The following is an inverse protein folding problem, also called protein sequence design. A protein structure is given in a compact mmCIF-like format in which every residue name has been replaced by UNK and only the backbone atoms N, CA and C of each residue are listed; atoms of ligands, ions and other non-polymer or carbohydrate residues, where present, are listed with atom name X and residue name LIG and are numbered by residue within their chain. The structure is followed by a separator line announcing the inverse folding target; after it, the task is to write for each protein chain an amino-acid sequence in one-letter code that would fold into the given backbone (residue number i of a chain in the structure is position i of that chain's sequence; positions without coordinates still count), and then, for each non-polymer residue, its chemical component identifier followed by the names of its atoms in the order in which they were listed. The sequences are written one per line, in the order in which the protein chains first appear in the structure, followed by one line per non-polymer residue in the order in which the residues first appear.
data_IF_746079825320
#
_entry.id   IF_746079825320
#
_cell.length_a   1.000
_cell.length_b   1.000
_cell.length_c   1.000
_cell.angle_alpha   90.00
_cell.angle_beta   90.00
_cell.angle_gamma   90.00
#
_symmetry.space_group_name_H-M   'P 1'
#
loop_
_entity.id
_entity.type
_entity.pdbx_description
1 polymer ?
#
# COMPACT_ATOMS: atom_id res chain seq x y z
N UNK A 1 -10.96 25.76 36.14
CA UNK A 1 -10.31 24.38 35.87
C UNK A 1 -8.74 25.07 35.61
N UNK A 2 -7.72 23.80 36.32
CA UNK A 2 -6.36 24.07 36.67
C UNK A 2 -5.49 23.08 35.60
N UNK A 3 -4.13 23.40 35.36
CA UNK A 3 -3.78 22.85 34.37
C UNK A 3 -2.45 22.82 35.14
N UNK A 4 -1.45 21.42 35.34
CA UNK A 4 -0.24 21.02 35.77
C UNK A 4 0.66 20.22 35.05
N UNK A 5 1.57 20.77 34.95
CA UNK A 5 2.59 20.26 33.88
C UNK A 5 3.88 18.76 34.42
N UNK A 6 3.38 17.39 34.81
CA UNK A 6 3.75 16.30 35.18
C UNK A 6 4.85 15.87 34.24
N UNK A 7 5.13 16.13 33.15
CA UNK A 7 6.08 15.70 32.57
C UNK A 7 6.61 16.62 31.67
N UNK A 8 7.74 16.82 31.56
CA UNK A 8 9.20 17.17 30.53
C UNK A 8 10.14 16.32 30.42
N UNK A 9 9.98 15.52 29.06
CA UNK A 9 11.27 14.86 28.92
C UNK A 9 11.13 15.28 27.32
N UNK A 10 12.58 15.41 26.98
CA UNK A 10 12.90 15.71 25.49
C UNK A 10 11.61 15.99 24.59
N UNK A 11 11.21 15.31 23.85
CA UNK A 11 9.74 16.18 22.95
C UNK A 11 8.34 15.54 23.59
N UNK A 12 8.42 14.77 24.80
CA UNK A 12 7.51 14.69 25.61
C UNK A 12 6.56 15.61 26.46
N UNK A 13 5.44 16.28 26.57
CA UNK A 13 5.48 17.39 27.64
C UNK A 13 4.26 16.08 28.45
N UNK A 14 3.66 16.01 29.47
CA UNK A 14 2.46 15.70 30.03
C UNK A 14 2.10 16.76 30.82
N UNK A 15 0.67 16.78 30.74
CA UNK A 15 -0.21 17.99 31.75
C UNK A 15 -1.11 17.02 32.22
N UNK A 16 -1.59 17.51 33.59
CA UNK A 16 -2.66 16.95 34.60
C UNK A 16 -3.81 18.09 34.31
N UNK A 17 -4.62 17.93 33.94
CA UNK A 17 -5.97 18.98 34.12
C UNK A 17 -7.01 18.40 35.10
N UNK A 18 -7.22 19.75 35.98
CA UNK A 18 -8.37 19.29 36.76
C UNK A 18 -9.54 20.55 36.46
N UNK A 19 -10.52 19.60 36.44
CA UNK A 19 -12.01 20.56 36.58
C UNK A 19 -12.44 20.18 37.71
N UNK A 20 -12.73 21.46 38.97
CA UNK A 20 -13.79 20.59 39.90
C UNK A 20 -15.69 20.91 39.82
N UNK A 21 -15.72 19.69 39.95
CA UNK A 21 -17.42 19.46 40.89
C UNK A 21 -18.26 20.70 40.38
N UNK A 22 -17.97 21.40 41.44
CA UNK A 22 -18.54 22.86 40.86
C UNK A 22 -18.48 23.87 39.96
N UNK A 23 -17.59 23.55 39.02
CA UNK A 23 -17.54 24.19 37.77
C UNK A 23 -17.82 23.07 36.92
N UNK A 24 -17.70 22.28 36.99
CA UNK A 24 -18.70 21.69 36.27
C UNK A 24 -20.03 21.62 35.62
N UNK A 25 -20.37 21.38 37.48
CA UNK A 25 -22.16 21.52 37.85
C UNK A 25 -22.61 23.27 37.17
N UNK A 26 -21.92 24.10 37.43
CA UNK A 26 -21.94 25.44 37.15
C UNK A 26 -22.06 25.64 35.37
N UNK A 27 -21.04 24.81 34.29
CA UNK A 27 -21.58 24.92 33.34
C UNK A 27 -22.66 23.75 33.20
N UNK A 28 -22.94 22.93 33.47
CA UNK A 28 -24.37 22.17 33.50
C UNK A 28 -25.33 23.21 33.23
N UNK A 29 -25.22 23.82 34.32
CA UNK A 29 -26.85 24.97 34.88
C UNK A 29 -27.01 25.46 33.87
N UNK A 30 -25.58 26.33 33.46
CA UNK A 30 -25.84 27.01 32.03
C UNK A 30 -25.96 26.67 30.93
N UNK A 31 -25.99 25.52 30.86
CA UNK A 31 -26.31 24.85 29.43
C UNK A 31 -27.29 24.42 29.56
N UNK A 32 -28.73 24.26 30.76
CA UNK A 32 -29.64 23.95 31.06
C UNK A 32 -30.67 24.94 30.60
N UNK A 33 -30.14 26.03 31.40
CA UNK A 33 -30.64 27.14 30.72
C UNK A 33 -30.73 28.08 29.90
N UNK A 34 -30.03 27.63 28.67
CA UNK A 34 -29.76 28.00 27.04
C UNK A 34 -30.51 27.70 26.40
N UNK A 35 -30.38 25.96 27.10
CA UNK A 35 -31.66 25.07 26.30
C UNK A 35 -33.25 25.36 26.63
N UNK A 36 -33.58 26.07 27.74
CA UNK A 36 -35.18 25.84 28.55
C UNK A 36 -36.05 26.36 27.31
N UNK A 37 -35.41 27.27 26.60
CA UNK A 37 -36.39 28.17 25.43
C UNK A 37 -36.73 27.20 23.98
N UNK A 38 -35.76 26.19 23.54
CA UNK A 38 -35.53 25.26 23.06
C UNK A 38 -36.31 24.03 22.82
N UNK A 39 -36.43 23.82 24.22
CA UNK A 39 -37.47 22.14 24.94
C UNK A 39 -38.58 22.46 24.46
N UNK A 40 -39.18 21.43 23.96
CA UNK A 40 -40.60 21.40 24.57
C UNK A 40 -40.89 20.16 25.28
N UNK A 41 -41.39 20.37 26.71
CA UNK A 41 -41.61 19.52 27.35
C UNK A 41 -43.28 19.14 27.80
N UNK A 42 -43.46 17.82 28.02
CA UNK A 42 -45.01 17.65 28.06
C UNK A 42 -45.02 17.82 29.51
N UNK A 43 -46.33 19.00 30.16
CA UNK A 43 -46.45 19.81 31.14
C UNK A 43 -46.32 21.08 31.67
N UNK A 44 -45.22 21.82 30.97
CA UNK A 44 -44.63 23.39 30.64
C UNK A 44 -44.48 23.97 29.67
N UNK A 45 -44.81 25.14 29.48
CA UNK A 45 -45.27 26.15 28.57
C UNK A 45 -43.20 26.26 27.98
N UNK A 46 -43.27 26.22 26.85
CA UNK A 46 -41.83 26.40 26.21
C UNK A 46 -41.07 27.95 26.99
N UNK A 47 -40.10 27.26 27.81
CA UNK A 47 -39.18 28.37 28.61
C UNK A 47 -39.48 28.59 30.18
N UNK A 48 -40.62 27.85 30.62
CA UNK A 48 -41.00 28.19 32.23
C UNK A 48 -40.69 26.52 33.00
N UNK A 49 -39.69 25.72 32.48
CA UNK A 49 -40.15 24.39 33.25
C UNK A 49 -39.10 25.02 34.51
N UNK A 50 -38.65 24.43 35.47
CA UNK A 50 -37.80 24.42 36.62
C UNK A 50 -37.04 23.93 36.04
N UNK A 51 -35.61 24.21 36.33
CA UNK A 51 -34.28 24.58 36.25
C UNK A 51 -34.06 22.90 36.72
N UNK A 52 -34.55 22.69 38.30
CA UNK A 52 -34.49 21.02 38.50
C UNK A 52 -34.89 20.01 38.23
N UNK A 53 -35.90 20.60 37.58
CA UNK A 53 -36.84 19.15 36.45
C UNK A 53 -36.04 19.04 35.25
N UNK A 54 -35.33 20.43 34.72
CA UNK A 54 -34.61 20.03 33.68
C UNK A 54 -33.38 19.07 33.88
N UNK A 55 -32.93 19.56 35.01
CA UNK A 55 -31.16 18.78 35.40
C UNK A 55 -31.68 17.55 36.01
N UNK A 56 -32.59 16.82 36.26
CA UNK A 56 -33.00 15.69 36.70
C UNK A 56 -33.13 14.56 35.46
N UNK A 57 -34.31 14.90 34.36
CA UNK A 57 -33.98 14.77 33.08
C UNK A 57 -33.47 14.76 32.35
N UNK A 58 -32.33 16.16 32.20
CA UNK A 58 -31.51 16.01 31.24
C UNK A 58 -29.91 16.00 31.53
N UNK A 59 -29.80 16.02 32.86
CA UNK A 59 -28.12 16.66 33.67
C UNK A 59 -27.07 15.17 33.56
N UNK A 60 -27.60 14.32 33.62
CA UNK A 60 -26.25 13.52 32.81
C UNK A 60 -26.41 13.62 31.09
N UNK A 61 -26.59 13.38 30.23
CA UNK A 61 -26.83 13.49 28.81
C UNK A 61 -26.16 15.44 28.92
N UNK A 62 -26.45 15.95 29.18
CA UNK A 62 -25.77 17.43 29.23
C UNK A 62 -24.75 17.79 30.36
N UNK A 63 -24.39 16.80 31.37
CA UNK A 63 -23.08 16.60 31.99
C UNK A 63 -21.85 16.02 30.91
N UNK A 64 -22.03 15.11 30.30
CA UNK A 64 -21.45 14.13 29.08
C UNK A 64 -21.45 15.54 28.09
N UNK A 65 -21.85 15.95 26.82
CA UNK A 65 -21.36 17.52 26.48
C UNK A 65 -20.57 18.43 26.93
N UNK A 66 -20.57 19.02 28.22
CA UNK A 66 -19.62 18.96 29.08
C UNK A 66 -18.58 18.41 29.37
N UNK A 67 -18.08 17.47 29.69
CA UNK A 67 -16.99 17.32 30.23
C UNK A 67 -16.49 16.57 28.28
N UNK A 68 -16.86 16.32 27.71
CA UNK A 68 -16.14 16.59 26.64
C UNK A 68 -15.71 17.76 25.87
N UNK A 69 -16.64 18.85 26.16
CA UNK A 69 -16.31 19.80 26.28
C UNK A 69 -14.72 20.94 26.60
N UNK A 70 -14.92 20.45 28.30
CA UNK A 70 -13.84 20.62 29.16
C UNK A 70 -12.87 20.35 29.20
N UNK A 71 -12.97 18.58 28.71
CA UNK A 71 -11.77 18.24 27.62
C UNK A 71 -10.92 18.60 26.98
N UNK A 72 -11.81 19.00 25.78
CA UNK A 72 -11.17 19.75 24.46
C UNK A 72 -10.28 21.20 24.68
N UNK A 73 -11.47 21.78 25.34
CA UNK A 73 -10.72 23.22 25.98
C UNK A 73 -9.50 22.97 27.12
N UNK A 74 -9.37 22.31 27.74
CA UNK A 74 -8.44 21.66 28.35
C UNK A 74 -7.13 21.70 27.84
N UNK A 75 -7.49 20.49 27.17
CA UNK A 75 -6.63 20.23 26.33
C UNK A 75 -5.93 20.83 25.31
N UNK A 76 -6.22 21.93 24.78
CA UNK A 76 -6.39 23.04 23.59
C UNK A 76 -5.58 24.44 24.17
N UNK A 77 -5.96 24.32 25.48
CA UNK A 77 -5.11 25.39 26.64
C UNK A 77 -3.97 25.22 27.11
N UNK A 78 -3.66 23.37 27.14
CA UNK A 78 -2.01 23.07 28.23
C UNK A 78 -1.28 23.16 26.68
N UNK A 79 -1.82 22.85 25.54
CA UNK A 79 -1.16 23.62 24.12
C UNK A 79 -0.69 24.90 23.95
N UNK A 80 -1.66 25.67 23.81
CA UNK A 80 -1.77 27.38 23.49
C UNK A 80 -1.10 27.99 24.54
N UNK A 81 -1.06 27.91 25.99
CA UNK A 81 -0.42 28.50 26.95
C UNK A 81 0.87 28.35 27.01
N UNK A 82 1.38 27.10 26.76
CA UNK A 82 3.29 26.64 26.71
C UNK A 82 3.50 26.79 25.20
N UNK A 83 2.99 27.79 24.01
CA UNK A 83 3.13 27.63 22.49
C UNK A 83 4.09 26.38 21.93
N UNK A 84 2.85 25.17 22.54
CA UNK A 84 3.54 23.67 22.33
C UNK A 84 3.23 23.52 20.39
N UNK A 85 3.92 23.07 19.48
CA UNK A 85 3.69 22.32 18.33
C UNK A 85 3.59 21.36 18.26
N UNK A 86 2.72 20.51 18.49
CA UNK A 86 2.45 18.90 18.68
C UNK A 86 2.46 18.33 17.30
N UNK A 87 3.52 16.49 17.30
CA UNK A 87 3.79 16.75 16.45
C UNK A 87 2.13 15.50 15.17
N UNK A 88 1.35 15.30 16.54
CA UNK A 88 0.30 14.25 16.30
C UNK A 88 -0.61 15.12 17.12
N UNK A 89 -1.91 14.51 17.09
CA UNK A 89 -2.60 14.87 17.98
C UNK A 89 -3.00 14.30 19.22
N UNK A 90 -3.07 15.28 20.34
CA UNK A 90 -2.61 14.90 22.02
C UNK A 90 -3.24 13.50 22.61
N UNK A 91 -2.39 13.03 23.10
CA UNK A 91 -3.37 11.70 23.23
C UNK A 91 -3.99 12.29 25.02
N UNK A 92 -5.15 11.62 24.97
CA UNK A 92 -6.30 12.32 26.27
C UNK A 92 -6.66 10.68 27.19
N UNK A 93 -6.09 10.67 28.39
CA UNK A 93 -6.49 9.35 29.45
C UNK A 93 -7.15 9.97 30.38
N UNK A 94 -8.47 9.82 30.83
CA UNK A 94 -9.43 9.80 32.32
C UNK A 94 -8.08 9.60 33.26
N UNK A 95 -7.78 10.35 34.36
CA UNK A 95 -7.57 9.97 35.48
C UNK A 95 -8.83 9.98 36.36
N UNK A 96 -8.77 8.60 37.16
CA UNK A 96 -9.78 8.53 38.11
C UNK A 96 -11.16 7.71 37.69
N UNK A 97 -12.18 8.19 38.60
CA UNK A 97 -13.63 7.08 38.26
C UNK A 97 -14.49 7.89 37.20
N UNK A 98 -14.56 7.67 36.53
CA UNK A 98 -15.78 9.04 34.76
C UNK A 98 -16.66 8.59 35.81
N UNK A 99 -17.22 7.09 36.62
CA UNK A 99 -18.58 7.58 36.60
C UNK A 99 -18.89 8.19 37.78
N UNK A 100 -18.03 8.66 38.38
CA UNK A 100 -18.04 9.19 39.94
C UNK A 100 -17.91 11.18 39.07
N UNK A 101 -17.40 11.25 38.43
CA UNK A 101 -17.81 12.38 37.74
C UNK A 101 -19.06 12.27 36.84
N UNK A 102 -19.74 11.76 36.29
CA UNK A 102 -20.80 11.69 35.72
C UNK A 102 -21.76 12.00 36.66
N UNK A 103 -21.68 11.17 37.69
CA UNK A 103 -22.58 11.67 39.13
C UNK A 103 -22.36 12.63 39.53
N UNK A 104 -21.87 13.23 39.35
CA UNK A 104 -21.70 15.05 40.16
C UNK A 104 -20.53 14.25 41.50
N UNK A 105 -20.12 13.59 41.59
CA UNK A 105 -19.41 13.26 43.15
C UNK A 105 -17.87 13.53 42.72
N UNK A 106 -17.57 13.60 41.65
CA UNK A 106 -15.99 13.69 41.93
C UNK A 106 -15.39 14.73 40.78
N UNK A 107 -14.26 15.39 40.76
CA UNK A 107 -13.97 16.39 39.86
C UNK A 107 -13.04 15.55 38.60
N UNK A 108 -13.64 16.24 37.42
CA UNK A 108 -12.96 15.80 36.15
C UNK A 108 -11.17 16.40 36.17
N UNK A 109 -10.69 14.60 36.15
CA UNK A 109 -9.33 14.86 35.80
C UNK A 109 -8.59 14.08 34.78
N UNK A 110 -7.95 14.56 34.23
CA UNK A 110 -7.35 14.15 32.65
C UNK A 110 -6.02 14.15 32.28
N UNK A 111 -5.35 13.30 32.03
CA UNK A 111 -3.78 13.90 31.40
C UNK A 111 -4.00 13.65 29.97
N UNK A 112 -3.23 15.12 29.42
CA UNK A 112 -2.39 15.45 28.43
C UNK A 112 -1.64 15.30 27.97
N UNK A 113 -1.51 14.03 26.44
CA UNK A 113 0.33 13.71 26.31
C UNK A 113 0.15 14.31 25.25
N UNK A 114 1.32 15.55 25.08
CA UNK A 114 1.78 15.88 23.35
C UNK A 114 3.41 15.49 23.46
N UNK A 115 3.21 14.77 22.56
CA UNK A 115 4.69 14.90 21.84
C UNK A 115 5.32 15.86 20.78
N UNK A 116 6.12 16.54 20.75
CA UNK A 116 6.50 18.08 20.16
C UNK A 116 7.25 17.41 18.91
N UNK A 117 7.38 18.22 17.81
CA UNK A 117 7.61 18.06 16.58
C UNK A 117 9.26 18.59 17.12
N UNK A 118 10.22 18.04 16.46
CA UNK A 118 11.36 18.31 16.58
C UNK A 118 11.91 19.51 15.86
N UNK A 119 13.04 20.14 16.59
CA UNK A 119 13.75 21.60 15.88
C UNK A 119 15.22 21.15 15.70
N UNK A 120 14.98 20.47 14.42
CA UNK A 120 16.38 20.81 13.34
C UNK A 120 16.39 21.44 12.29
N UNK A 121 17.25 21.57 11.71
CA UNK A 121 18.12 22.52 10.48
C UNK A 121 18.26 20.60 9.57
N UNK A 122 17.31 21.09 8.25
CA UNK A 122 17.51 20.11 7.21
C UNK A 122 19.32 20.10 6.44
N UNK A 123 20.13 19.50 6.70
CA UNK A 123 21.59 19.19 6.28
C UNK A 123 21.57 20.27 4.50
N UNK A 124 22.66 20.58 4.29
CA UNK A 124 22.66 21.35 2.73
C UNK A 124 22.69 20.15 1.71
N UNK A 125 21.94 19.97 1.08
CA UNK A 125 21.53 18.73 0.24
C UNK A 125 22.72 19.04 -1.04
N UNK A 126 23.24 19.90 -1.91
CA UNK A 126 24.39 20.34 -2.26
C UNK A 126 25.49 19.62 -1.92
N UNK A 127 25.49 19.10 -0.48
CA UNK A 127 26.88 18.28 -0.01
C UNK A 127 26.81 16.81 -0.21
N UNK A 128 25.54 16.32 -0.62
CA UNK A 128 25.29 14.79 -0.66
C UNK A 128 26.20 14.35 -1.30
N UNK A 129 26.89 13.22 -1.55
CA UNK A 129 27.50 12.51 -2.69
C UNK A 129 26.80 11.40 -2.40
N UNK A 130 26.02 10.92 -4.13
CA UNK A 130 25.19 9.51 -3.97
C UNK A 130 25.87 9.46 -5.48
N UNK A 131 25.49 8.06 -5.47
CA UNK A 131 26.31 7.19 -6.59
C UNK A 131 24.78 6.95 -7.59
N UNK A 132 24.76 7.46 -8.68
CA UNK A 132 23.96 6.83 -9.22
C UNK A 132 24.14 5.14 -10.49
N UNK A 133 23.39 4.33 -9.98
CA UNK A 133 24.23 3.21 -11.22
C UNK A 133 22.94 3.25 -12.22
N UNK A 134 23.61 3.05 -13.30
CA UNK A 134 23.38 2.74 -14.92
C UNK A 134 23.82 1.41 -14.92
N UNK A 135 23.38 1.04 -15.84
CA UNK A 135 23.52 -0.59 -17.20
C UNK A 135 23.60 -0.07 -18.71
N UNK A 136 24.28 -0.83 -19.65
CA UNK A 136 23.97 -0.27 -20.72
C UNK A 136 23.40 -1.10 -21.49
N UNK A 137 22.05 -0.67 -22.07
CA UNK A 137 21.47 -1.85 -23.05
C UNK A 137 22.26 -2.26 -24.22
N UNK A 138 22.10 -3.72 -24.41
CA UNK A 138 22.71 -4.20 -25.54
C UNK A 138 21.89 -4.81 -26.69
N UNK A 139 22.21 -4.40 -27.62
CA UNK A 139 21.45 -4.94 -29.12
C UNK A 139 21.22 -6.27 -28.51
N UNK A 140 21.93 -7.71 -28.05
CA UNK A 140 21.44 -8.38 -27.70
C UNK A 140 20.35 -8.95 -27.52
N UNK A 141 19.75 -7.52 -25.96
CA UNK A 141 18.75 -7.65 -25.06
C UNK A 141 17.57 -7.35 -26.07
N UNK A 142 17.49 -6.37 -26.98
CA UNK A 142 16.70 -6.15 -27.90
C UNK A 142 16.37 -7.21 -28.90
N UNK A 143 17.21 -7.70 -29.19
CA UNK A 143 17.42 -8.83 -29.95
C UNK A 143 16.10 -10.26 -29.85
N UNK A 144 16.36 -10.37 -28.28
CA UNK A 144 16.06 -11.72 -27.73
C UNK A 144 13.95 -11.05 -27.13
N UNK A 145 14.52 -9.72 -27.06
CA UNK A 145 12.77 -9.28 -26.81
C UNK A 145 11.95 -9.01 -27.77
N UNK A 146 12.81 -8.72 -29.59
CA UNK A 146 12.14 -8.37 -30.37
C UNK A 146 11.77 -10.21 -30.69
N UNK A 147 12.66 -10.96 -30.73
CA UNK A 147 12.62 -12.38 -30.60
C UNK A 147 10.65 -12.80 -29.71
N UNK A 148 11.02 -12.47 -28.86
CA UNK A 148 9.42 -12.98 -27.71
C UNK A 148 8.31 -12.03 -28.37
N UNK A 149 8.60 -11.16 -29.00
CA UNK A 149 7.67 -10.71 -29.45
C UNK A 149 6.94 -11.45 -30.98
N UNK A 150 7.83 -11.88 -31.85
CA UNK A 150 7.47 -12.35 -32.84
C UNK A 150 6.81 -14.13 -32.84
N UNK A 151 7.58 -14.53 -31.27
CA UNK A 151 6.93 -16.10 -30.96
C UNK A 151 5.64 -15.61 -30.06
N UNK A 152 5.25 -14.33 -29.71
CA UNK A 152 4.14 -14.10 -29.32
C UNK A 152 2.83 -14.30 -30.35
N UNK A 153 3.22 -13.24 -31.68
CA UNK A 153 2.38 -12.79 -32.68
C UNK A 153 2.61 -13.79 -33.95
N UNK A 154 3.26 -14.89 -33.77
CA UNK A 154 3.22 -16.00 -34.87
C UNK A 154 1.74 -16.50 -34.71
N UNK A 155 1.57 -16.80 -36.44
CA UNK A 155 0.98 -17.70 -37.11
C UNK A 155 0.90 -19.22 -36.50
N UNK A 156 -0.20 -19.75 -36.82
CA UNK A 156 -0.11 -21.77 -36.90
C UNK A 156 -0.50 -22.25 -37.82
N UNK A 157 0.30 -22.81 -38.52
CA UNK A 157 -0.09 -24.09 -39.80
C UNK A 157 -0.70 -25.36 -39.41
N UNK A 158 -1.54 -25.88 -39.69
CA UNK A 158 -2.20 -27.47 -39.85
C UNK A 158 -0.99 -28.18 -40.45
N UNK A 159 -0.53 -29.04 -39.17
CA UNK A 159 0.07 -30.13 -38.98
C UNK A 159 -0.38 -31.16 -40.37
N UNK A 160 0.52 -31.98 -40.57
CA UNK A 160 -0.03 -33.22 -41.55
C UNK A 160 -0.89 -34.08 -41.06
N UNK A 161 -2.04 -34.67 -41.76
CA UNK A 161 -2.82 -35.21 -41.31
C UNK A 161 -2.07 -37.21 -40.91
N UNK A 162 -2.20 -37.28 -39.46
CA UNK A 162 -1.51 -38.00 -38.58
C UNK A 162 0.19 -37.83 -37.98
N UNK A 163 0.02 -36.64 -38.32
CA UNK A 163 1.68 -35.64 -37.27
C UNK A 163 0.69 -35.50 -35.78
N UNK A 164 2.51 -36.11 -34.92
CA UNK A 164 2.14 -35.95 -33.47
C UNK A 164 2.28 -34.40 -32.86
N UNK A 165 1.31 -33.69 -32.36
CA UNK A 165 1.65 -32.78 -31.59
C UNK A 165 2.78 -32.68 -30.86
N UNK A 166 3.69 -31.33 -30.92
CA UNK A 166 5.02 -31.10 -30.39
C UNK A 166 5.12 -29.81 -29.26
N UNK A 167 6.07 -29.83 -28.76
CA UNK A 167 6.39 -28.91 -27.70
C UNK A 167 6.20 -27.50 -28.15
N UNK A 168 5.57 -26.10 -28.08
CA UNK A 168 4.88 -24.91 -29.26
C UNK A 168 3.76 -25.55 -30.02
N UNK A 169 3.31 -26.24 -30.28
CA UNK A 169 2.21 -26.61 -31.16
C UNK A 169 0.90 -25.91 -30.56
N UNK A 170 0.05 -25.02 -31.54
CA UNK A 170 -1.40 -25.08 -30.83
C UNK A 170 -2.14 -26.09 -31.08
N UNK A 171 -2.66 -27.05 -30.12
CA UNK A 171 -3.83 -27.88 -30.59
C UNK A 171 -5.52 -27.45 -29.75
N UNK A 172 -6.03 -27.62 -30.89
CA UNK A 172 -7.34 -27.00 -30.51
C UNK A 172 -8.71 -28.61 -29.67
N UNK A 173 -8.87 -28.58 -28.57
CA UNK A 173 -9.06 -29.03 -28.10
C UNK A 173 -10.78 -29.40 -27.49
N UNK A 174 -11.30 -30.26 -26.83
CA UNK A 174 -12.62 -30.46 -26.21
C UNK A 174 -12.23 -30.73 -25.14
N UNK A 175 -12.43 -30.81 -23.88
CA UNK A 175 -12.40 -31.47 -22.97
C UNK A 175 -13.53 -31.42 -21.98
N UNK A 176 -13.13 -32.89 -20.80
CA UNK A 176 -14.72 -32.68 -19.78
C UNK A 176 -13.27 -33.18 -18.31
N UNK A 177 -13.31 -32.15 -17.40
CA UNK A 177 -12.68 -32.61 -16.08
C UNK A 177 -13.47 -33.07 -15.04
N UNK A 178 -13.26 -34.02 -14.10
CA UNK A 178 -13.70 -34.89 -13.50
C UNK A 178 -13.33 -35.03 -12.04
N UNK A 179 -13.40 -34.80 -11.22
CA UNK A 179 -12.56 -35.47 -9.45
C UNK A 179 -13.59 -36.15 -8.69
N UNK A 180 -12.83 -37.45 -8.73
CA UNK A 180 -13.18 -38.55 -8.33
C UNK A 180 -14.94 -39.20 -8.90
N UNK A 181 -14.90 -39.46 -10.44
CA UNK A 181 -15.67 -39.11 -11.54
C UNK A 181 -16.85 -38.57 -11.52
N UNK A 182 -16.86 -37.65 -10.97
CA UNK A 182 -17.59 -36.45 -10.75
C UNK A 182 -16.90 -35.30 -11.81
N UNK A 183 -18.11 -34.50 -12.77
CA UNK A 183 -17.75 -33.46 -13.12
C UNK A 183 -18.08 -32.37 -12.40
N UNK A 184 -16.92 -30.86 -12.24
CA UNK A 184 -17.17 -30.07 -11.76
C UNK A 184 -17.38 -28.53 -12.84
N UNK A 185 -17.18 -27.51 -11.84
CA UNK A 185 -18.35 -26.65 -12.98
C UNK A 185 -16.47 -25.94 -13.24
N UNK A 186 -16.58 -25.53 -14.56
CA UNK A 186 -15.57 -24.78 -14.96
C UNK A 186 -14.24 -25.70 -15.82
N UNK A 187 -14.59 -26.81 -15.51
CA UNK A 187 -13.61 -28.17 -16.10
C UNK A 187 -13.89 -28.39 -17.41
N UNK A 188 -15.23 -27.66 -18.57
CA UNK A 188 -15.69 -28.04 -19.27
C UNK A 188 -15.34 -27.48 -20.86
N UNK A 189 -14.48 -27.83 -21.74
CA UNK A 189 -14.25 -26.87 -22.93
C UNK A 189 -14.49 -27.23 -24.05
N UNK A 190 -14.65 -26.52 -25.06
CA UNK A 190 -15.32 -26.87 -26.16
C UNK A 190 -14.50 -25.60 -27.97
N UNK A 191 -13.94 -26.64 -28.22
CA UNK A 191 -13.03 -25.73 -29.14
C UNK A 191 -11.92 -25.10 -28.76
N UNK A 192 -11.44 -25.01 -27.62
CA UNK A 192 -10.55 -24.27 -26.63
C UNK A 192 -8.62 -24.58 -27.31
N UNK A 193 -7.86 -23.49 -27.92
CA UNK A 193 -7.08 -23.41 -28.74
C UNK A 193 -6.05 -23.17 -27.64
N UNK A 194 -5.16 -24.68 -27.35
CA UNK A 194 -3.71 -24.77 -26.32
C UNK A 194 -2.64 -24.35 -26.90
N UNK A 195 -1.69 -23.61 -26.57
CA UNK A 195 -0.48 -24.26 -26.89
C UNK A 195 0.53 -24.67 -25.89
N UNK A 196 0.71 -25.71 -26.39
CA UNK A 196 1.85 -26.96 -25.96
C UNK A 196 3.27 -26.63 -25.09
N UNK A 197 3.32 -25.96 -23.51
CA UNK A 197 4.40 -25.58 -23.70
C UNK A 197 3.94 -24.14 -22.80
N UNK A 198 2.42 -23.85 -22.94
CA UNK A 198 3.01 -22.43 -22.96
C UNK A 198 2.24 -22.14 -21.04
N UNK A 199 1.72 -23.04 -19.80
CA UNK A 199 2.21 -23.03 -19.04
C UNK A 199 0.31 -22.61 -18.60
N UNK A 200 -0.93 -22.47 -19.48
CA UNK A 200 -2.02 -21.63 -19.62
C UNK A 200 -3.27 -23.06 -18.67
N UNK A 201 -2.66 -24.32 -18.28
CA UNK A 201 -3.26 -25.04 -17.58
C UNK A 201 -2.57 -25.44 -16.93
N UNK A 202 -3.29 -26.65 -15.96
CA UNK A 202 -2.59 -26.78 -14.47
C UNK A 202 -1.40 -27.35 -14.76
N UNK A 203 0.05 -28.06 -13.93
CA UNK A 203 1.01 -28.74 -14.36
C UNK A 203 0.83 -30.23 -14.86
N UNK A 204 1.88 -30.52 -15.99
CA UNK A 204 1.52 -31.69 -16.06
C UNK A 204 0.21 -31.58 -17.31
N UNK A 205 -0.85 -30.96 -17.45
CA UNK A 205 -1.75 -30.78 -19.03
C UNK A 205 -1.20 -31.02 -20.02
N UNK A 206 -0.42 -30.17 -19.88
CA UNK A 206 -0.06 -29.79 -21.34
C UNK A 206 1.09 -30.89 -22.04
N UNK A 207 1.81 -31.48 -21.10
CA UNK A 207 3.05 -32.31 -21.50
C UNK A 207 2.46 -33.46 -21.90
N UNK A 208 1.03 -34.25 -21.40
CA UNK A 208 0.57 -35.37 -21.86
C UNK A 208 0.23 -35.45 -23.25
N UNK A 209 -0.32 -33.69 -23.74
CA UNK A 209 -1.10 -33.87 -24.87
C UNK A 209 0.16 -33.80 -26.05
N UNK A 210 1.47 -33.69 -25.75
CA UNK A 210 2.71 -34.45 -26.76
C UNK A 210 2.66 -35.29 -27.18
N UNK A 211 2.51 -35.59 -28.25
CA UNK A 211 2.66 -37.10 -29.32
C UNK A 211 1.11 -37.44 -29.99
N UNK A 212 0.10 -36.41 -29.23
CA UNK A 212 -1.06 -36.93 -29.93
C UNK A 212 -1.37 -35.86 -31.18
N UNK A 213 -2.29 -36.67 -31.78
CA UNK A 213 -2.77 -36.67 -33.63
C UNK A 213 -4.15 -35.80 -33.44
N UNK A 214 -4.52 -35.36 -34.44
CA UNK A 214 -5.99 -34.88 -35.03
C UNK A 214 -6.83 -36.06 -35.05
N UNK A 215 -7.68 -35.91 -34.13
CA UNK A 215 -8.88 -36.93 -33.31
C UNK A 215 -8.72 -37.63 -32.30
N UNK A 216 -7.99 -37.73 -32.02
CA UNK A 216 -7.27 -38.47 -30.65
C UNK A 216 -7.82 -37.95 -29.53
N UNK A 217 -8.40 -39.30 -28.57
CA UNK A 217 -9.07 -38.80 -27.22
C UNK A 217 -7.50 -39.39 -26.02
N UNK A 218 -7.75 -38.73 -25.06
CA UNK A 218 -6.66 -38.44 -24.65
C UNK A 218 -7.39 -38.23 -22.87
N UNK A 219 -6.62 -39.25 -21.72
CA UNK A 219 -7.50 -38.90 -20.42
C UNK A 219 -6.13 -38.16 -19.56
N UNK A 220 -6.14 -37.01 -19.72
CA UNK A 220 -5.07 -36.45 -18.80
C UNK A 220 -5.20 -36.56 -17.50
N UNK A 221 -3.99 -37.05 -16.74
CA UNK A 221 -4.03 -37.06 -15.34
C UNK A 221 -3.41 -36.32 -14.65
N UNK A 222 -3.98 -35.31 -14.03
CA UNK A 222 -2.88 -34.31 -13.23
C UNK A 222 -3.57 -33.82 -11.57
N UNK A 223 -2.90 -33.12 -10.59
CA UNK A 223 -3.21 -32.50 -9.57
C UNK A 223 -3.52 -31.53 -9.44
N UNK A 224 -4.61 -30.94 -9.13
CA UNK A 224 -4.74 -29.09 -8.66
C UNK A 224 -3.54 -28.81 -7.31
N UNK A 225 -2.67 -27.88 -7.58
CA UNK A 225 -1.92 -27.48 -6.61
C UNK A 225 -2.66 -27.28 -5.70
N UNK A 226 -2.04 -27.13 -4.47
CA UNK A 226 -2.83 -26.83 -2.93
C UNK A 226 -3.01 -25.46 -3.37
N UNK A 227 -2.89 -24.21 -3.52
CA UNK A 227 -2.78 -23.38 -3.43
C UNK A 227 -3.71 -22.66 -4.94
N UNK A 228 -4.95 -23.61 -4.79
CA UNK A 228 -5.38 -23.35 -6.36
C UNK A 228 -6.64 -22.51 -5.71
N UNK A 229 -7.00 -21.69 -6.43
CA UNK A 229 -8.24 -20.38 -6.17
C UNK A 229 -9.47 -21.31 -5.60
N UNK A 230 -9.90 -22.25 -6.63
CA UNK A 230 -11.09 -23.45 -6.18
C UNK A 230 -10.97 -23.92 -5.07
N UNK A 231 -11.46 -23.82 -3.79
CA UNK A 231 -10.44 -24.41 -2.33
C UNK A 231 -11.49 -26.60 -2.42
N UNK A 232 -12.28 -26.53 -3.40
CA UNK A 232 -13.29 -27.38 -3.24
C UNK A 232 -12.34 -28.60 -4.53
N UNK A 233 -11.08 -27.97 -5.39
CA UNK A 233 -10.63 -28.82 -6.14
C UNK A 233 -8.94 -28.38 -5.85
N UNK A 234 -8.34 -27.75 -5.18
CA UNK A 234 -7.19 -27.33 -4.46
C UNK A 234 -6.64 -28.78 -3.94
N UNK A 235 -4.92 -29.56 -4.20
CA UNK A 235 -4.77 -30.56 -3.71
C UNK A 235 -5.40 -32.05 -4.66
N UNK A 236 -6.39 -31.53 -5.47
CA UNK A 236 -7.22 -33.31 -5.38
C UNK A 236 -6.57 -33.31 -6.75
N UNK A 237 -6.74 -34.55 -6.84
CA UNK A 237 -6.57 -35.57 -8.64
C UNK A 237 -7.41 -35.03 -9.17
N UNK A 238 -7.44 -35.18 -10.52
CA UNK A 238 -8.72 -34.70 -11.72
C UNK A 238 -7.88 -35.75 -12.80
N UNK A 239 -8.89 -35.91 -13.69
CA UNK A 239 -8.96 -36.87 -14.66
C UNK A 239 -9.92 -35.60 -15.68
N UNK A 240 -8.92 -35.49 -17.14
CA UNK A 240 -9.65 -34.70 -18.19
C UNK A 240 -9.56 -35.78 -19.40
N UNK A 241 -10.88 -35.71 -19.53
CA UNK A 241 -11.20 -36.73 -21.17
C UNK A 241 -10.97 -35.56 -22.09
N UNK A 242 -9.81 -35.57 -23.08
CA UNK A 242 -9.65 -34.56 -24.00
C UNK A 242 -10.21 -35.46 -24.96
N UNK A 243 -10.07 -34.24 -26.03
CA UNK A 243 -10.19 -34.71 -27.41
C UNK A 243 -9.71 -33.80 -28.25
N UNK A 244 -8.64 -34.02 -29.04
CA UNK A 244 -7.85 -33.49 -29.64
C UNK A 244 -8.86 -32.90 -30.67
N UNK A 245 -9.03 -32.04 -31.82
CA UNK A 245 -9.61 -31.99 -33.16
C UNK A 245 -8.56 -31.41 -34.17
N UNK A 246 -7.67 -30.51 -33.86
CA UNK A 246 -6.89 -29.73 -34.70
C UNK A 246 -5.28 -29.41 -33.95
N UNK A 247 -4.16 -30.04 -34.94
CA UNK A 247 -3.07 -29.73 -34.16
C UNK A 247 -2.16 -29.07 -35.49
N UNK A 248 -1.78 -27.59 -34.91
CA UNK A 248 -1.24 -26.75 -35.94
C UNK A 248 0.38 -26.81 -35.45
N UNK A 249 1.03 -26.32 -35.88
CA UNK A 249 2.08 -26.11 -35.75
C UNK A 249 2.88 -24.74 -35.70
N UNK A 250 3.61 -24.49 -35.06
CA UNK A 250 3.75 -22.71 -35.04
C UNK A 250 4.39 -22.52 -36.67
N UNK A 251 4.18 -21.58 -37.18
CA UNK A 251 4.79 -20.90 -38.32
C UNK A 251 6.01 -19.68 -37.99
N UNK A 252 7.03 -19.95 -38.56
CA UNK A 252 8.09 -19.18 -38.57
C UNK A 252 7.28 -17.94 -38.83
N UNK A 253 7.89 -16.73 -37.39
CA UNK A 253 8.15 -15.44 -38.17
C UNK A 253 9.06 -14.81 -38.15
N UNK A 254 9.24 -14.42 -39.35
CA UNK A 254 10.57 -13.78 -39.46
C UNK A 254 10.66 -12.20 -38.85
N UNK A 255 11.94 -11.97 -38.33
CA UNK A 255 11.93 -10.64 -37.94
C UNK A 255 11.97 -9.62 -39.07
N UNK A 256 11.30 -9.42 -39.53
CA UNK A 256 11.14 -8.15 -40.62
C UNK A 256 9.88 -7.36 -40.95
N UNK A 257 9.61 -6.77 -41.80
CA UNK A 257 8.58 -5.36 -41.92
C UNK A 257 7.34 -5.94 -41.98
N UNK A 258 6.83 -7.49 -42.27
CA UNK A 258 5.52 -7.76 -41.82
C UNK A 258 5.37 -8.05 -40.86
N UNK A 259 5.85 -8.53 -39.90
CA UNK A 259 6.06 -8.39 -38.59
C UNK A 259 5.70 -7.18 -37.84
N UNK A 260 6.57 -6.35 -37.84
CA UNK A 260 6.37 -4.84 -37.33
C UNK A 260 5.06 -4.55 -37.79
N UNK A 261 4.17 -4.72 -39.34
CA UNK A 261 3.20 -4.10 -39.61
C UNK A 261 1.74 -5.00 -38.99
N UNK A 262 1.93 -5.89 -38.65
CA UNK A 262 0.96 -7.06 -37.66
C UNK A 262 0.90 -6.46 -36.27
N UNK A 263 1.90 -6.02 -35.88
CA UNK A 263 2.29 -4.92 -34.83
C UNK A 263 1.50 -3.12 -35.34
N UNK A 264 1.46 -2.84 -36.14
CA UNK A 264 0.87 -1.49 -36.10
C UNK A 264 1.95 -0.62 -36.90
N UNK A 265 2.73 -0.90 -36.45
CA UNK A 265 4.51 -0.45 -37.02
C UNK A 265 4.96 -0.64 -38.48
N UNK A 266 5.53 0.75 -38.95
CA UNK A 266 6.03 0.90 -40.44
C UNK A 266 6.88 0.05 -40.65
N UNK A 267 7.88 -0.51 -40.18
CA UNK A 267 9.07 -1.67 -40.12
C UNK A 267 9.84 -1.78 -38.77
N UNK A 268 10.71 -3.14 -39.19
CA UNK A 268 11.45 -3.45 -38.41
C UNK A 268 11.99 -2.68 -37.47
N UNK A 269 12.89 -1.58 -37.76
CA UNK A 269 14.12 -0.47 -37.46
C UNK A 269 12.83 0.30 -35.92
N UNK A 270 11.44 0.22 -36.60
CA UNK A 270 10.36 0.83 -35.31
C UNK A 270 10.21 0.40 -34.92
N UNK A 271 9.76 -1.00 -34.75
CA UNK A 271 9.94 -1.99 -34.19
C UNK A 271 10.92 -2.19 -33.26
N UNK A 272 12.17 -2.12 -33.30
CA UNK A 272 13.42 -2.50 -32.53
C UNK A 272 13.43 -0.99 -31.77
N UNK A 273 13.45 -0.08 -32.37
CA UNK A 273 13.77 1.10 -31.49
C UNK A 273 12.24 1.44 -30.28
N UNK A 274 11.53 0.74 -30.25
CA UNK A 274 9.90 1.16 -29.48
C UNK A 274 10.23 0.12 -28.54
N UNK A 275 11.30 -1.06 -28.64
CA UNK A 275 11.13 -2.38 -28.01
C UNK A 275 12.86 -1.51 -26.80
N UNK A 276 13.70 -0.97 -27.75
CA UNK A 276 14.84 -0.18 -27.09
C UNK A 276 14.66 0.64 -25.92
N UNK A 277 13.44 1.48 -26.22
CA UNK A 277 12.62 2.92 -25.37
C UNK A 277 11.92 2.05 -24.36
N UNK A 278 11.23 1.01 -24.48
CA UNK A 278 10.55 0.42 -23.45
C UNK A 278 11.58 -0.59 -22.37
N UNK A 279 12.69 -0.80 -22.84
CA UNK A 279 14.10 -1.53 -22.19
C UNK A 279 14.87 -0.57 -21.62
N UNK A 280 14.64 0.45 -21.99
CA UNK A 280 15.77 2.18 -21.31
C UNK A 280 14.37 2.55 -20.41
N UNK A 281 13.23 2.43 -20.49
CA UNK A 281 12.72 2.86 -19.39
C UNK A 281 12.63 2.25 -18.28
N UNK A 282 12.63 0.79 -18.64
CA UNK A 282 12.63 0.53 -17.43
C UNK A 282 13.97 0.15 -16.43
N UNK A 283 14.86 0.48 -17.37
CA UNK A 283 16.72 1.07 -16.89
C UNK A 283 16.67 2.04 -15.67
N UNK A 284 15.65 3.09 -16.51
CA UNK A 284 15.63 4.39 -15.78
C UNK A 284 14.85 4.00 -14.59
N UNK A 285 13.59 3.29 -14.53
CA UNK A 285 13.13 2.86 -13.41
C UNK A 285 13.57 2.48 -12.44
N UNK A 286 14.26 1.66 -12.94
CA UNK A 286 15.27 0.99 -11.56
C UNK A 286 16.50 1.57 -11.07
N UNK A 287 17.53 2.24 -12.25
CA UNK A 287 18.14 3.36 -11.74
C UNK A 287 17.32 4.31 -10.80
N UNK A 288 16.31 4.84 -10.70
CA UNK A 288 15.63 5.95 -9.77
C UNK A 288 15.31 4.86 -8.78
N UNK A 289 14.82 3.89 -8.69
CA UNK A 289 14.68 3.54 -7.17
C UNK A 289 16.26 3.50 -6.19
N UNK A 290 17.33 2.66 -6.85
CA UNK A 290 18.72 2.94 -6.36
C UNK A 290 19.02 4.21 -6.01
N UNK A 291 18.85 5.18 -7.23
CA UNK A 291 18.92 7.06 -7.09
C UNK A 291 18.20 7.10 -5.08
N UNK A 292 17.20 7.00 -5.30
CA UNK A 292 15.88 6.83 -4.20
C UNK A 292 16.23 6.70 -3.21
N UNK A 293 16.63 5.41 -3.27
CA UNK A 293 16.83 4.80 -1.83
C UNK A 293 18.67 5.32 -1.43
N UNK A 294 19.72 5.78 -2.36
CA UNK A 294 20.68 6.32 -2.13
C UNK A 294 20.80 7.54 -1.40
N UNK A 295 19.84 8.38 -1.99
CA UNK A 295 19.48 9.81 -1.25
C UNK A 295 19.02 9.60 -0.33
N UNK A 296 18.09 8.85 0.53
CA UNK A 296 17.90 8.38 1.71
C UNK A 296 18.07 7.74 2.22
N UNK A 297 19.17 7.17 2.65
CA UNK A 297 20.62 6.82 3.23
C UNK A 297 21.06 7.64 3.46
N UNK A 298 21.50 8.15 2.33
CA UNK A 298 22.79 9.78 2.80
C UNK A 298 22.07 10.42 3.62
N UNK A 299 20.80 10.95 3.32
CA UNK A 299 19.78 11.74 4.52
C UNK A 299 19.78 11.09 5.90
N UNK A 300 19.50 10.29 6.15
CA UNK A 300 19.14 9.33 7.35
C UNK A 300 20.59 9.58 7.97
N UNK A 301 22.09 8.89 7.21
CA UNK A 301 23.56 9.28 8.03
C UNK A 301 23.80 10.60 8.45
N UNK A 302 23.25 11.38 7.59
CA UNK A 302 23.70 13.03 8.35
C UNK A 302 22.46 13.85 9.04
N UNK A 303 21.73 12.73 9.68
CA UNK A 303 20.69 13.33 10.36
C UNK A 303 20.26 13.03 11.45
N UNK A 304 20.54 13.40 12.66
CA UNK A 304 20.33 12.96 14.10
C UNK A 304 19.85 13.67 14.93
N UNK A 305 18.62 13.31 15.40
CA UNK A 305 17.74 14.37 16.24
C UNK A 305 16.80 13.19 16.74
N UNK A 306 15.83 13.74 18.09
CA UNK A 306 15.13 13.05 19.14
C UNK A 306 13.88 13.14 18.32
N UNK A 307 13.28 11.57 17.96
CA UNK A 307 12.38 11.58 17.04
C UNK A 307 11.22 11.72 17.90
N UNK A 308 9.50 12.01 17.91
CA UNK A 308 8.19 12.13 18.41
C UNK A 308 7.86 10.55 18.88
N UNK A 309 8.03 10.30 20.40
CA UNK A 309 7.35 8.83 20.12
C UNK A 309 6.63 8.36 19.59
N UNK A 310 5.12 8.77 19.99
CA UNK A 310 4.09 8.75 19.47
C UNK A 310 3.81 8.38 17.74
N UNK A 311 4.79 9.17 17.41
CA UNK A 311 4.88 9.23 15.72
C UNK A 311 5.52 7.79 15.10
N UNK A 312 6.66 7.02 16.19
CA UNK A 312 7.31 6.60 15.91
C UNK A 312 6.49 4.59 16.03
N UNK A 313 5.68 5.03 17.10
CA UNK A 313 4.59 3.90 18.04
C UNK A 313 3.76 3.82 16.96
N UNK A 314 3.22 5.08 16.16
CA UNK A 314 2.10 4.75 14.90
C UNK A 314 2.41 3.81 13.97
N UNK A 315 4.07 4.54 13.52
CA UNK A 315 4.51 3.95 12.07
C UNK A 315 5.10 2.45 12.56
N UNK A 316 5.48 2.00 13.81
CA UNK A 316 5.58 0.79 14.18
C UNK A 316 4.91 -0.16 14.19
N UNK A 317 3.09 0.58 14.57
CA UNK A 317 2.25 -0.62 14.88
C UNK A 317 1.70 -0.39 13.48
N UNK A 318 1.78 0.32 12.53
CA UNK A 318 0.96 0.17 11.12
C UNK A 318 1.95 -0.52 10.24
N UNK A 319 3.67 -1.17 10.28
CA UNK A 319 4.34 -2.02 9.77
C UNK A 319 4.33 -3.55 10.68
N UNK A 320 4.04 -3.52 11.67
CA UNK A 320 3.55 -4.57 12.45
C UNK A 320 2.85 -5.12 12.39
N UNK A 321 1.55 -4.41 12.10
CA UNK A 321 0.16 -5.15 11.81
C UNK A 321 0.44 -5.52 10.01
N UNK A 322 1.43 -5.28 9.10
CA UNK A 322 1.53 -6.21 8.15
C UNK A 322 2.08 -6.97 7.85
N UNK A 323 3.54 -6.87 8.85
CA UNK A 323 4.54 -8.30 8.89
C UNK A 323 3.64 -9.46 9.76
N UNK A 324 2.58 -9.35 10.45
CA UNK A 324 1.99 -10.11 11.01
C UNK A 324 0.84 -10.44 10.26
N UNK A 325 0.10 -9.74 9.32
CA UNK A 325 -0.92 -10.55 8.29
C UNK A 325 -0.19 -11.14 7.22
N UNK A 326 1.03 -10.54 6.61
CA UNK A 326 2.02 -11.25 6.12
C UNK A 326 2.77 -12.70 6.27
N UNK A 327 2.83 -13.01 8.00
CA UNK A 327 3.49 -14.18 8.38
C UNK A 327 2.16 -14.60 8.46
N UNK A 328 1.19 -14.62 9.07
CA UNK A 328 -0.34 -15.70 8.75
C UNK A 328 -0.81 -15.78 7.47
N UNK A 329 -0.37 -15.30 6.55
CA UNK A 329 -1.02 -15.35 5.33
C UNK A 329 -0.26 -16.65 5.06
N UNK A 330 1.19 -16.73 4.74
CA UNK A 330 2.17 -17.94 4.50
C UNK A 330 2.13 -18.89 5.45
N UNK A 331 1.49 -18.99 6.97
CA UNK A 331 1.55 -19.77 7.82
C UNK A 331 2.76 -19.80 8.52
N UNK A 332 3.86 -18.66 8.42
CA UNK A 332 5.36 -18.61 9.28
C UNK A 332 4.83 -18.03 10.68
N UNK A 333 5.81 -18.06 11.13
CA UNK A 333 6.34 -17.45 12.47
C UNK A 333 7.70 -16.58 12.54
N UNK A 334 8.20 -15.94 13.36
CA UNK A 334 8.90 -15.29 13.73
C UNK A 334 10.43 -16.33 13.52
N UNK A 335 10.10 -17.64 14.20
CA UNK A 335 10.62 -18.55 14.60
C UNK A 335 11.55 -19.76 12.99
N UNK A 336 10.78 -18.91 12.36
CA UNK A 336 11.17 -19.79 10.71
C UNK A 336 11.74 -18.76 9.80
N UNK A 337 11.99 -17.59 10.22
CA UNK A 337 12.99 -16.95 10.01
C UNK A 337 14.39 -16.57 10.64
N UNK A 338 14.36 -17.39 11.79
CA UNK A 338 15.18 -18.27 12.54
C UNK A 338 15.16 -16.77 13.97
N UNK A 339 14.34 -15.61 13.75
CA UNK A 339 14.03 -14.64 14.90
C UNK A 339 13.18 -14.89 15.84
N UNK A 340 13.59 -14.55 17.35
CA UNK A 340 12.64 -14.52 18.44
C UNK A 340 11.26 -13.00 17.84
N UNK A 341 10.28 -13.37 18.36
CA UNK A 341 9.32 -12.01 18.44
C UNK A 341 10.00 -10.61 18.45
N UNK A 342 10.70 -10.68 19.63
CA UNK A 342 11.42 -9.49 20.35
C UNK A 342 12.55 -9.13 19.52
N UNK A 343 13.16 -9.71 18.71
CA UNK A 343 14.27 -9.47 17.96
C UNK A 343 13.73 -8.81 16.53
N UNK A 344 12.71 -9.32 16.04
CA UNK A 344 11.55 -8.93 15.02
C UNK A 344 11.33 -7.72 15.15
N UNK A 345 10.91 -7.40 16.48
CA UNK A 345 9.98 -5.64 16.82
C UNK A 345 10.80 -5.21 16.77
N UNK A 346 11.89 -5.44 17.53
CA UNK A 346 13.52 -4.69 17.61
C UNK A 346 14.13 -4.06 16.25
N UNK A 347 13.73 -5.36 15.07
CA UNK A 347 14.48 -4.81 13.95
C UNK A 347 13.30 -3.82 13.36
N UNK A 348 12.13 -4.02 13.18
CA UNK A 348 11.06 -3.46 12.69
C UNK A 348 10.98 -1.96 13.34
N UNK A 349 10.99 -1.65 14.54
CA UNK A 349 11.06 -0.55 15.33
C UNK A 349 12.28 0.19 14.66
N UNK A 350 13.60 -0.09 14.64
CA UNK A 350 14.19 0.65 13.88
C UNK A 350 14.18 1.02 12.34
N UNK A 351 13.34 0.52 11.96
CA UNK A 351 12.47 0.80 10.21
C UNK A 351 11.34 1.79 10.36
N UNK A 352 10.74 2.25 11.08
CA UNK A 352 9.94 2.47 11.67
C UNK A 352 10.76 4.48 12.24
N UNK A 353 11.51 4.02 12.83
CA UNK A 353 12.24 5.43 13.78
C UNK A 353 13.19 5.91 12.16
N UNK A 354 13.60 5.31 11.43
CA UNK A 354 14.19 5.52 10.20
C UNK A 354 12.98 6.28 9.43
N UNK A 355 11.84 5.55 8.92
CA UNK A 355 11.12 6.12 8.61
C UNK A 355 10.13 7.47 8.31
N UNK A 356 9.81 7.54 10.37
CA UNK A 356 10.05 8.88 10.84
C UNK A 356 10.59 9.91 10.81
N UNK A 357 11.94 9.51 11.13
CA UNK A 357 13.14 10.92 10.60
C UNK A 357 13.03 11.29 9.18
N UNK A 358 13.54 10.26 8.02
CA UNK A 358 13.28 10.89 6.85
C UNK A 358 11.96 11.22 6.65
N UNK A 359 10.56 11.22 7.04
CA UNK A 359 9.34 11.76 6.40
C UNK A 359 9.80 13.69 7.62
N UNK A 360 10.46 13.53 8.52
CA UNK A 360 10.41 14.79 8.76
C UNK A 360 11.40 15.71 8.26
N UNK A 361 12.29 14.87 7.80
CA UNK A 361 13.54 15.54 7.05
C UNK A 361 13.12 16.35 5.50
N UNK A 362 12.44 15.13 5.24
CA UNK A 362 11.46 15.48 3.63
C UNK A 362 10.73 16.43 3.63
N UNK A 363 9.79 15.96 5.03
CA UNK A 363 8.67 17.33 4.91
C UNK A 363 9.19 18.70 5.51
N UNK A 364 10.44 18.95 6.01
CA UNK A 364 11.23 20.21 6.33
C UNK A 364 11.55 21.04 4.96
N UNK A 365 12.48 19.80 4.36
CA UNK A 365 13.08 20.38 2.84
C UNK A 365 11.73 20.59 2.12
N UNK A 366 11.05 19.91 2.07
CA UNK A 366 9.76 20.51 1.03
C UNK A 366 9.12 21.68 1.26
N UNK A 367 8.58 21.81 2.62
CA UNK A 367 8.27 23.15 3.06
C UNK A 367 9.19 24.21 2.60
N UNK A 368 10.28 24.38 2.96
CA UNK A 368 11.74 25.29 2.83
C UNK A 368 11.95 25.58 1.69
N UNK A 369 11.67 23.93 0.24
CA UNK A 369 11.63 24.96 -0.90
C UNK A 369 10.26 24.97 -1.87
N UNK A 370 9.01 24.75 -0.87
CA UNK A 370 8.22 25.33 -1.62
C UNK A 370 6.99 24.06 -2.39
N UNK A 371 7.70 23.08 -1.97
CA UNK A 371 7.66 21.32 -2.93
C UNK A 371 5.97 21.17 -2.73
N UNK A 372 5.12 21.37 -3.29
CA UNK A 372 3.77 21.11 -2.84
C UNK A 372 2.69 19.45 -4.02
N UNK A 373 1.84 18.81 -3.71
CA UNK A 373 1.87 18.23 -4.72
C UNK A 373 0.24 18.91 -5.13
N UNK A 374 -0.03 19.31 -6.75
CA UNK A 374 -1.06 19.33 -6.98
C UNK A 374 -2.08 18.64 -7.08
N UNK A 375 -3.48 19.11 -7.65
CA UNK A 375 -4.62 17.89 -7.61
C UNK A 375 -4.56 17.43 -8.52
N UNK A 376 -3.81 18.06 -9.72
CA UNK A 376 -3.82 17.23 -11.08
C UNK A 376 -2.60 15.91 -10.94
N UNK A 377 -1.65 15.90 -10.33
CA UNK A 377 -0.64 15.01 -9.63
C UNK A 377 -0.89 13.89 -8.84
N UNK A 378 -2.52 14.71 -8.01
CA UNK A 378 -3.40 12.90 -7.68
C UNK A 378 -4.51 12.44 -8.15
N UNK A 379 -4.53 13.43 -9.05
CA UNK A 379 -5.61 12.83 -10.14
C UNK A 379 -4.79 11.79 -11.36
N UNK A 380 -3.30 12.23 -11.24
CA UNK A 380 -2.68 11.90 -12.34
C UNK A 380 -2.69 9.77 -11.85
N UNK A 381 -2.24 10.00 -10.62
CA UNK A 381 -2.22 8.93 -9.54
C UNK A 381 -2.98 7.81 -9.55
N UNK A 382 -4.61 8.68 -9.52
CA UNK A 382 -5.66 7.90 -8.89
C UNK A 382 -5.97 7.41 -10.41
N UNK A 383 -5.98 7.73 -11.65
CA UNK A 383 -6.07 7.70 -12.92
C UNK A 383 -5.04 5.93 -13.25
N UNK A 384 -3.72 6.03 -12.74
CA UNK A 384 -2.60 4.91 -12.85
C UNK A 384 -3.34 4.20 -12.03
N UNK A 385 -3.46 4.28 -10.97
CA UNK A 385 -4.45 2.78 -9.94
C UNK A 385 -5.90 2.44 -10.72
N UNK A 386 -6.74 3.31 -11.08
CA UNK A 386 -8.19 3.03 -11.69
C UNK A 386 -7.58 1.78 -12.62
N UNK A 387 -6.69 1.99 -13.64
CA UNK A 387 -6.43 1.50 -14.83
C UNK A 387 -5.85 0.28 -14.08
N UNK A 388 -5.55 -0.47 -13.12
CA UNK A 388 -5.14 -1.51 -12.82
C UNK A 388 -6.98 -2.75 -12.02
N UNK A 389 -8.02 -1.79 -12.14
CA UNK A 389 -9.19 -2.49 -11.59
C UNK A 389 -10.36 -2.22 -13.60
N UNK A 390 -9.83 -3.03 -14.11
CA UNK A 390 -10.90 -2.80 -15.66
C UNK A 390 -11.99 -2.71 -15.00
N UNK A 391 -13.13 -2.29 -15.66
CA UNK A 391 -14.73 -2.09 -15.52
C UNK A 391 -14.80 -1.65 -14.06
N UNK A 392 -14.30 -0.94 -13.17
CA UNK A 392 -13.86 -0.56 -11.85
C UNK A 392 -13.60 0.82 -11.74
N UNK A 393 -13.04 1.26 -12.92
CA UNK A 393 -12.35 2.54 -12.82
C UNK A 393 -13.15 3.85 -12.02
N UNK A 394 -14.35 3.95 -12.50
CA UNK A 394 -15.67 4.42 -11.38
C UNK A 394 -15.41 4.57 -10.27
N UNK A 395 -15.37 3.03 -9.22
CA UNK A 395 -15.36 3.18 -8.17
C UNK A 395 -14.31 3.52 -7.37
N UNK A 396 -13.03 3.36 -8.24
CA UNK A 396 -12.05 3.54 -7.38
C UNK A 396 -11.78 5.34 -7.47
N UNK A 397 -11.83 5.92 -8.38
CA UNK A 397 -12.23 7.37 -8.13
C UNK A 397 -13.62 7.61 -7.23
N UNK A 398 -14.54 6.97 -7.19
CA UNK A 398 -15.08 8.08 -5.57
C UNK A 398 -14.61 7.32 -4.41
N UNK A 399 -14.00 5.78 -4.38
CA UNK A 399 -13.69 5.83 -3.24
C UNK A 399 -12.84 6.54 -2.65
N UNK A 400 -11.09 7.23 -3.92
CA UNK A 400 -10.57 7.99 -3.12
C UNK A 400 -11.11 9.73 -3.18
N UNK A 401 -12.78 9.76 -3.69
CA UNK A 401 -13.02 10.92 -3.74
C UNK A 401 -13.87 11.26 -2.35
N UNK A 402 -13.89 10.35 -1.40
CA UNK A 402 -14.88 10.20 -0.66
C UNK A 402 -14.02 9.67 1.04
N UNK A 403 -12.55 9.24 0.84
CA UNK A 403 -11.68 8.58 1.45
C UNK A 403 -10.57 10.18 2.04
N UNK A 404 -10.27 10.98 2.85
CA UNK A 404 -9.46 12.15 2.96
C UNK A 404 -8.28 10.81 2.90
N UNK A 405 -8.27 10.05 3.71
CA UNK A 405 -7.20 9.34 4.38
C UNK A 405 -6.28 8.74 2.96
N UNK A 406 -7.15 7.92 2.13
CA UNK A 406 -6.87 7.44 0.86
C UNK A 406 -6.14 8.38 0.18
N UNK A 407 -6.66 9.63 0.05
CA UNK A 407 -6.14 10.36 -0.63
C UNK A 407 -4.67 10.73 0.14
N UNK A 408 -4.43 10.49 1.14
CA UNK A 408 -3.79 10.72 2.19
C UNK A 408 -1.96 10.10 1.47
N UNK A 409 -2.53 8.22 1.17
CA UNK A 409 -1.63 7.47 1.27
C UNK A 409 -1.28 7.30 -0.56
N UNK A 410 -2.18 8.30 -1.28
CA UNK A 410 -1.53 8.17 -2.64
C UNK A 410 -0.13 9.50 -2.34
N UNK A 411 -0.74 10.66 -1.63
CA UNK A 411 -0.15 11.81 -1.54
C UNK A 411 1.22 11.91 -0.81
N UNK A 412 1.52 11.08 -0.10
CA UNK A 412 2.25 10.91 0.72
C UNK A 412 3.63 10.65 -0.47
N UNK A 413 3.61 9.45 -1.16
CA UNK A 413 4.85 8.85 -2.06
C UNK A 413 5.06 9.91 -3.28
N UNK A 414 4.19 10.31 -3.75
CA UNK A 414 4.42 11.65 -4.70
C UNK A 414 4.89 12.56 -4.16
N UNK A 415 4.83 13.06 -2.74
CA UNK A 415 6.00 14.24 -2.39
C UNK A 415 6.76 13.53 -1.92
N UNK A 416 7.24 12.38 -1.32
CA UNK A 416 8.69 12.36 -1.43
C UNK A 416 9.57 12.04 -2.64
N UNK A 417 8.64 11.25 -3.78
CA UNK A 417 9.10 11.23 -4.88
C UNK A 417 10.03 12.76 -5.43
N UNK A 418 8.93 13.57 -5.26
CA UNK A 418 9.28 14.99 -5.95
C UNK A 418 10.29 15.56 -4.93
N UNK A 419 10.23 15.55 -3.52
CA UNK A 419 11.33 16.12 -2.73
C UNK A 419 12.74 15.06 -3.16
N UNK A 420 12.84 13.72 -3.11
CA UNK A 420 13.90 13.23 -3.38
C UNK A 420 14.00 13.49 -5.30
N UNK A 421 13.41 14.07 -6.43
CA UNK A 421 13.77 14.39 -7.47
C UNK A 421 14.72 15.88 -7.24
N UNK A 422 14.00 16.59 -6.86
CA UNK A 422 14.65 18.13 -6.48
C UNK A 422 16.06 17.98 -6.00
N UNK A 423 16.06 16.85 -4.36
CA UNK A 423 17.42 16.57 -4.13
C UNK A 423 18.49 15.92 -5.13
N UNK A 424 18.20 15.16 -5.97
CA UNK A 424 18.63 14.76 -7.10
C UNK A 424 19.61 15.76 -8.05
N UNK A 425 18.89 16.62 -8.04
CA UNK A 425 19.30 17.91 -9.12
C UNK A 425 20.00 18.88 -8.57
N UNK A 426 20.14 18.42 -7.43
CA UNK A 426 21.46 19.70 -6.68
C UNK A 426 22.15 19.43 -5.55
N UNK A 427 21.91 17.21 -5.42
CA UNK A 427 23.60 16.72 -4.85
C UNK A 427 24.84 16.36 -5.89
N UNK A 428 25.43 16.17 -5.21
CA UNK A 428 26.59 15.53 -6.07
C UNK A 428 26.53 13.84 -6.72
N UNK A 429 26.03 13.97 -8.17
CA UNK A 429 25.68 12.88 -8.27
C UNK A 429 27.31 12.18 -9.00
N UNK A 430 27.25 10.82 -8.80
CA UNK A 430 27.88 10.43 -9.64
C UNK A 430 27.95 9.04 -10.94
N UNK A 431 27.73 8.85 -12.01
CA UNK A 431 27.22 7.56 -12.53
C UNK A 431 28.30 6.88 -12.22
N UNK A 432 28.33 5.46 -11.97
CA UNK A 432 28.70 4.33 -11.71
C UNK A 432 28.01 3.00 -12.50
N UNK A 433 28.47 2.88 -13.93
CA UNK A 433 28.59 1.42 -14.76
C UNK A 433 28.37 0.12 -13.48
N UNK A 434 27.10 -0.25 -13.88
CA UNK A 434 27.00 -1.83 -13.47
C UNK A 434 26.32 -2.93 -14.03
N UNK A 435 26.43 -4.34 -14.07
CA UNK A 435 25.74 -5.05 -14.96
C UNK A 435 24.48 -5.28 -14.58
N UNK A 436 23.65 -5.58 -15.43
CA UNK A 436 21.88 -5.60 -15.90
C UNK A 436 21.13 -5.73 -14.58
N UNK A 437 21.99 -7.47 -14.17
CA UNK A 437 21.42 -8.05 -13.04
C UNK A 437 21.87 -7.55 -11.52
N UNK A 438 22.66 -6.66 -11.33
CA UNK A 438 23.23 -5.55 -10.12
C UNK A 438 22.14 -4.67 -9.99
N UNK A 439 21.64 -3.87 -11.68
CA UNK A 439 20.56 -2.90 -11.68
C UNK A 439 19.01 -3.27 -10.97
N UNK A 440 18.66 -4.64 -11.53
CA UNK A 440 17.59 -5.07 -11.20
C UNK A 440 17.72 -6.08 -10.36
N UNK A 441 18.43 -6.21 -9.46
CA UNK A 441 18.28 -6.21 -7.68
C UNK A 441 17.82 -5.60 -7.07
N UNK A 442 16.91 -6.16 -5.94
CA UNK A 442 16.13 -5.10 -5.14
C UNK A 442 16.94 -4.38 -4.21
N UNK A 443 16.88 -3.03 -4.05
CA UNK A 443 17.67 -2.10 -3.41
C UNK A 443 17.56 -2.14 -1.98
N UNK A 444 16.40 -2.78 -1.23
CA UNK A 444 16.92 -3.34 -0.12
C UNK A 444 18.06 -4.69 0.05
N UNK A 445 18.54 -5.05 -1.05
CA UNK A 445 19.68 -6.13 -0.38
C UNK A 445 20.75 -5.24 -0.14
N UNK A 446 20.95 -4.33 -1.10
CA UNK A 446 22.28 -3.75 -0.76
C UNK A 446 22.59 -3.54 0.23
N UNK A 447 23.45 -3.89 0.93
CA UNK A 447 24.36 -3.40 2.19
C UNK A 447 24.64 -1.91 2.45
N UNK A 448 24.00 -1.40 3.39
CA UNK A 448 23.91 0.05 3.98
C UNK A 448 25.42 0.16 4.62
#
# INVERSE_FOLDING_TARGET
MQITQTVSEDLRRQFTVTVSASELDSRVTKRLEDMKGKINLKGFRPGKAPLSHLKKQFGKSVLGEVVEEAVSEGSQKAITDNALKPAIQPRVEPVGDINAVVDGNADLSFTVTVDLMPDFSPADVSTLQVEKIVADISDAEVDEAVERIAKNVRGYAKRAEGEAAQKDDMVTIDFVGSVDGVEFEGGTGNDFNLTLGSGQFIPGFEDQLIGAKSGDKVDVKVQFPTEYHAANLAGKDAVFAVTVKDVQSPEDSPIDDALAQKLGLDNVTTLRDRVRDQIRNDYNQATRMHLKRRILDALDKVHEFPLPPAMVEAEFNAIWAQVEAELAREGKTAADEGKTDDELKTEYRKIAERRVRLGLVLGKLGEQNGIAITGDEVNHAITARARQYPGQEQQVFQYYAQNPQAQAEIRAPLFEDKVVDFIAELAQVSEKKVAKDVLFADPEDEPV
#
